data_IF_126681490447
#
_entry.id   IF_126681490447
#
_cell.length_a   1.000
_cell.length_b   1.000
_cell.length_c   1.000
_cell.angle_alpha   90.00
_cell.angle_beta   90.00
_cell.angle_gamma   90.00
#
_symmetry.space_group_name_H-M   'P 1'
#
loop_
_entity.id
_entity.type
_entity.pdbx_description
1 polymer ?
#
# COMPACT_ATOMS: atom_id res chain seq x y z
N UNK A 1 -4.89 -1.23 -9.35
CA UNK A 1 -5.55 -1.86 -8.17
C UNK A 1 -7.08 -2.36 -7.78
N UNK A 2 -7.25 -3.05 -8.45
CA UNK A 2 -8.87 -3.55 -8.48
C UNK A 2 -8.69 -4.77 -7.45
N UNK A 3 -8.84 -4.48 -6.00
CA UNK A 3 -9.37 -5.83 -5.28
C UNK A 3 -10.10 -5.58 -4.10
N UNK A 4 -11.55 -4.86 -4.96
CA UNK A 4 -12.87 -4.05 -4.53
C UNK A 4 -12.48 -3.95 -3.29
N UNK A 5 -11.68 -2.78 -2.30
CA UNK A 5 -11.79 -2.66 -0.98
C UNK A 5 -11.60 -1.19 -1.63
N UNK A 6 -12.31 -0.13 -0.78
CA UNK A 6 -12.53 1.14 -0.88
C UNK A 6 -11.96 1.58 -0.25
N UNK A 7 -10.83 3.22 -0.22
CA UNK A 7 -9.70 3.57 0.22
C UNK A 7 -10.15 3.76 1.97
N UNK A 8 -11.32 4.11 2.38
CA UNK A 8 -12.35 4.26 3.92
C UNK A 8 -12.05 2.74 4.08
N UNK A 9 -12.55 2.00 3.94
CA UNK A 9 -12.11 0.58 4.37
C UNK A 9 -10.63 0.46 4.49
N UNK A 10 -9.85 0.42 3.68
CA UNK A 10 -8.19 0.29 3.85
C UNK A 10 -7.38 1.19 5.06
N UNK A 11 -8.31 2.47 4.79
CA UNK A 11 -7.80 3.57 5.83
C UNK A 11 -8.44 2.67 7.12
N UNK A 12 -9.66 2.44 7.62
CA UNK A 12 -9.92 2.12 8.90
C UNK A 12 -9.20 0.62 9.22
N UNK A 13 -9.00 -0.28 8.59
CA UNK A 13 -7.73 -1.28 8.85
C UNK A 13 -6.65 -0.79 9.23
N UNK A 14 -6.05 0.03 8.83
CA UNK A 14 -4.85 1.04 8.72
C UNK A 14 -4.90 1.81 10.30
N UNK A 15 -6.02 2.33 11.15
CA UNK A 15 -6.56 3.15 11.46
C UNK A 15 -6.18 4.61 11.42
N UNK A 16 -5.91 4.74 10.14
CA UNK A 16 -5.49 6.10 9.61
C UNK A 16 -6.53 6.90 9.01
N UNK A 17 -6.14 8.57 9.03
CA UNK A 17 -7.46 8.68 7.97
C UNK A 17 -7.14 8.29 6.45
N UNK A 18 -8.73 8.33 6.34
CA UNK A 18 -8.85 8.10 4.33
C UNK A 18 -7.67 9.09 4.04
N UNK A 19 -7.42 10.20 4.06
CA UNK A 19 -6.72 11.05 3.42
C UNK A 19 -4.98 10.86 3.16
N UNK A 20 -4.47 9.86 4.28
CA UNK A 20 -3.62 8.89 3.83
C UNK A 20 -3.73 8.39 2.76
N UNK A 21 -4.77 7.39 2.72
CA UNK A 21 -4.68 6.63 1.88
C UNK A 21 -4.61 7.40 0.19
N UNK A 22 -5.61 8.16 0.44
CA UNK A 22 -6.12 8.61 -1.23
C UNK A 22 -4.73 9.76 -1.33
N UNK A 23 -3.79 10.04 -0.68
CA UNK A 23 -2.75 10.81 -0.89
C UNK A 23 -1.44 9.94 -1.48
N UNK A 24 -1.13 8.82 -1.08
CA UNK A 24 -0.33 7.66 -1.52
C UNK A 24 -0.64 7.15 -3.17
N UNK A 25 -2.03 6.82 -2.88
CA UNK A 25 -2.38 6.40 -4.14
C UNK A 25 -2.51 7.43 -5.54
N UNK A 26 -2.65 8.91 -5.19
CA UNK A 26 -2.23 9.99 -6.09
C UNK A 26 -1.06 10.44 -6.22
N UNK A 27 -0.25 9.84 -5.37
CA UNK A 27 1.39 9.80 -5.57
C UNK A 27 1.68 11.44 -5.17
N UNK A 28 0.31 11.97 -4.63
CA UNK A 28 0.58 13.28 -3.57
C UNK A 28 1.90 13.22 -2.25
N UNK A 29 1.99 11.89 -1.67
CA UNK A 29 2.73 11.31 -0.58
C UNK A 29 3.11 10.31 -1.05
N UNK A 30 5.08 9.92 -0.67
CA UNK A 30 5.38 8.93 -0.83
C UNK A 30 5.35 8.42 0.32
N UNK A 31 4.89 6.57 0.35
CA UNK A 31 5.02 6.05 1.48
C UNK A 31 6.65 5.77 1.67
N UNK A 32 6.63 5.91 3.65
CA UNK A 32 7.56 4.97 3.88
C UNK A 32 7.72 3.10 3.49
N UNK A 33 9.21 3.02 3.59
CA UNK A 33 8.98 1.67 3.49
C UNK A 33 8.24 0.68 4.78
N UNK A 34 7.85 1.37 6.36
CA UNK A 34 7.19 0.62 7.15
C UNK A 34 5.96 0.91 7.04
N UNK A 35 5.19 1.74 6.84
CA UNK A 35 3.84 2.07 5.64
C UNK A 35 3.64 1.18 4.42
N UNK A 36 4.57 1.16 3.71
CA UNK A 36 4.24 -0.38 2.61
C UNK A 36 4.02 -1.19 3.30
N UNK A 37 4.86 -1.63 4.11
CA UNK A 37 4.62 -3.12 4.53
C UNK A 37 3.22 -3.37 5.81
N UNK A 38 3.01 -2.30 6.49
CA UNK A 38 1.94 -2.02 7.31
C UNK A 38 0.59 -2.24 6.01
N UNK A 39 0.42 -1.64 4.85
CA UNK A 39 -0.67 -1.43 4.10
C UNK A 39 -0.72 -3.32 3.57
N UNK A 40 0.72 -3.79 3.10
CA UNK A 40 0.96 -4.94 2.64
C UNK A 40 0.29 -6.04 3.65
N UNK A 41 0.53 -5.85 4.53
CA UNK A 41 -0.05 -6.83 6.00
C UNK A 41 -1.87 -6.85 5.83
N UNK A 42 -1.98 -5.50 6.22
CA UNK A 42 -3.45 -4.82 6.27
C UNK A 42 -4.00 -5.33 4.89
N UNK A 43 -3.91 -5.83 3.46
CA UNK A 43 -4.42 -6.11 2.52
C UNK A 43 -3.64 -8.22 2.28
N UNK A 44 -3.56 -8.79 3.34
CA UNK A 44 -3.07 -10.27 3.66
C UNK A 44 -1.91 -10.33 2.49
N UNK A 45 -0.88 -9.29 1.87
CA UNK A 45 0.05 -9.51 1.54
C UNK A 45 1.08 -9.74 2.07
N UNK A 46 2.13 -10.70 1.70
CA UNK A 46 3.56 -10.54 2.30
C UNK A 46 4.63 -9.65 1.83
N UNK A 47 5.57 -8.22 2.45
CA UNK A 47 6.18 -7.95 1.99
C UNK A 47 6.89 -8.62 0.86
N UNK A 48 7.30 -10.02 0.78
CA UNK A 48 8.19 -10.45 0.01
C UNK A 48 8.06 -11.09 -1.61
N UNK A 49 6.47 -11.05 -1.23
CA UNK A 49 5.20 -11.34 -2.50
C UNK A 49 5.47 -9.88 -3.35
N UNK A 50 5.67 -8.80 -2.81
CA UNK A 50 5.44 -7.59 -3.58
C UNK A 50 6.58 -7.28 -4.02
N UNK A 51 7.87 -7.47 -3.05
CA UNK A 51 9.15 -7.50 -4.22
C UNK A 51 9.61 -8.21 -5.13
N UNK A 52 9.44 -9.48 -4.46
CA UNK A 52 9.39 -10.71 -6.01
C UNK A 52 8.81 -10.00 -7.37
N UNK A 53 7.34 -9.41 -7.26
CA UNK A 53 6.60 -8.59 -8.62
C UNK A 53 7.50 -7.71 -8.98
N UNK A 54 7.92 -6.79 -8.19
CA UNK A 54 8.72 -5.44 -8.14
C UNK A 54 9.64 -5.72 -8.89
N UNK A 55 10.82 -6.14 -7.96
CA UNK A 55 11.84 -5.95 -8.44
C UNK A 55 12.71 -6.35 -9.67
N UNK A 56 11.99 -7.35 -10.59
CA UNK A 56 12.76 -7.93 -12.27
C UNK A 56 11.69 -6.55 -12.79
N UNK A 57 10.81 -5.22 -12.52
CA UNK A 57 10.91 -4.25 -13.33
C UNK A 57 11.33 -3.43 -13.04
N UNK A 58 12.38 -3.43 -11.79
CA UNK A 58 13.55 -1.89 -11.52
C UNK A 58 14.62 -3.03 -11.67
N UNK A 59 15.48 -2.68 -12.64
CA UNK A 59 16.44 -3.06 -13.14
C UNK A 59 16.97 -1.69 -13.23
N UNK A 60 18.21 -1.48 -12.24
CA UNK A 60 18.50 0.08 -12.08
C UNK A 60 20.20 -0.23 -13.05
#
# INVERSE_FOLDING_TARGET
MSKGLKQEELAEMLKVPQSFVSKYESGERMLTFVETVSICLAMNITPDTLLKEYLPHHET
#
